data_IF_773959343564
#
_entry.id   IF_773959343564
#
_cell.length_a   1.000
_cell.length_b   1.000
_cell.length_c   1.000
_cell.angle_alpha   90.00
_cell.angle_beta   90.00
_cell.angle_gamma   90.00
#
_symmetry.space_group_name_H-M   'P 1'
#
loop_
_entity.id
_entity.type
_entity.pdbx_description
1 polymer ?
#
# COMPACT_ATOMS: atom_id res chain seq x y z
N UNK A 1 5.13 -6.86 -4.48
CA UNK A 1 6.02 -6.00 -5.13
C UNK A 1 5.44 -4.39 -5.58
N UNK A 2 4.71 -4.32 -5.97
CA UNK A 2 4.19 -2.76 -6.16
C UNK A 2 4.07 -2.16 -4.39
N UNK A 3 3.46 -3.09 -3.45
CA UNK A 3 2.78 -2.20 -1.99
C UNK A 3 3.83 -2.14 -1.68
N UNK A 4 5.29 -3.10 -1.64
CA UNK A 4 6.44 -3.23 -1.21
C UNK A 4 7.33 -1.73 -1.56
N UNK A 5 7.56 -1.57 -2.91
CA UNK A 5 8.35 -0.32 -3.34
C UNK A 5 7.36 0.97 -3.23
N UNK A 6 6.51 1.35 -3.61
CA UNK A 6 5.56 2.21 -3.00
C UNK A 6 4.91 2.52 -1.48
N UNK A 7 5.33 1.84 -0.79
CA UNK A 7 4.96 1.72 1.01
C UNK A 7 3.39 2.41 1.39
N UNK A 8 2.54 2.15 0.56
CA UNK A 8 1.58 3.44 0.84
C UNK A 8 0.93 3.64 2.21
N UNK A 9 1.08 4.63 3.11
CA UNK A 9 0.43 4.28 4.56
C UNK A 9 -0.69 3.89 4.46
N UNK A 10 -1.33 4.29 3.72
CA UNK A 10 -2.96 3.98 3.46
C UNK A 10 -3.33 3.58 2.07
N UNK A 11 -3.96 2.70 1.93
CA UNK A 11 -4.67 2.85 0.15
C UNK A 11 -6.23 1.72 0.30
N UNK A 12 -7.08 2.25 -0.88
CA UNK A 12 -7.71 1.70 -1.34
C UNK A 12 -7.90 1.10 -1.84
N UNK A 13 -7.95 -0.52 -2.42
CA UNK A 13 -8.28 -1.03 -3.32
C UNK A 13 -9.31 -1.85 -3.49
N UNK A 14 -9.68 -1.44 -5.06
CA UNK A 14 -10.43 -1.94 -6.34
C UNK A 14 -10.37 -2.91 -6.93
N UNK A 15 -11.11 -3.85 -6.68
CA UNK A 15 -11.73 -4.96 -7.28
C UNK A 15 -12.84 -5.27 -8.20
N UNK A 16 -13.10 -5.75 -9.27
CA UNK A 16 -14.80 -5.73 -10.27
C UNK A 16 -15.78 -7.18 -9.68
N UNK A 17 -15.02 -7.92 -8.74
CA UNK A 17 -15.58 -8.88 -8.02
C UNK A 17 -15.69 -8.85 -6.87
N UNK A 18 -16.59 -9.32 -5.99
CA UNK A 18 -16.13 -9.70 -4.48
C UNK A 18 -15.45 -10.95 -4.17
N UNK A 19 -15.46 -11.51 -5.31
CA UNK A 19 -14.37 -13.02 -5.07
C UNK A 19 -13.13 -12.16 -5.19
N UNK A 20 -12.80 -11.81 -5.94
CA UNK A 20 -11.20 -11.07 -5.99
C UNK A 20 -11.06 -9.77 -4.83
N UNK A 21 -11.99 -9.49 -4.44
CA UNK A 21 -12.02 -8.83 -2.99
C UNK A 21 -11.59 -9.42 -1.60
N UNK A 22 -12.55 -10.70 -1.74
CA UNK A 22 -11.76 -11.63 -0.81
C UNK A 22 -10.50 -12.67 -1.29
N UNK A 23 -10.25 -12.71 -2.02
CA UNK A 23 -8.37 -13.19 -2.19
C UNK A 23 -7.89 -12.22 -2.05
N UNK A 24 -8.14 -10.59 -2.81
CA UNK A 24 -6.75 -10.07 -2.56
C UNK A 24 -6.64 -9.98 -0.83
N UNK A 25 -7.81 -9.55 0.21
CA UNK A 25 -7.70 -9.34 1.42
C UNK A 25 -6.82 -10.80 2.00
N UNK A 26 -7.45 -11.54 1.92
CA UNK A 26 -6.63 -12.92 2.12
C UNK A 26 -5.13 -12.84 1.64
N UNK A 27 -4.79 -12.67 0.39
CA UNK A 27 -3.49 -12.47 0.17
C UNK A 27 -2.57 -11.23 0.64
N UNK A 28 -2.97 -10.26 1.30
CA UNK A 28 -2.35 -9.17 1.55
C UNK A 28 -2.28 -9.55 3.24
N UNK A 29 -3.20 -10.37 3.72
CA UNK A 29 -2.96 -10.67 5.31
C UNK A 29 -1.94 -11.81 5.76
N UNK A 30 -2.25 -12.88 4.35
CA UNK A 30 -0.84 -13.55 4.72
C UNK A 30 0.59 -13.28 4.25
N UNK A 31 0.76 -12.20 3.64
CA UNK A 31 2.01 -11.15 3.58
C UNK A 31 1.58 -10.21 5.03
N UNK A 32 1.70 -10.61 5.69
CA UNK A 32 1.60 -9.25 7.31
C UNK A 32 1.09 -8.25 7.17
N UNK A 33 0.01 -7.88 6.04
CA UNK A 33 -0.48 -6.44 6.17
C UNK A 33 -1.91 -6.42 6.85
N UNK A 34 -2.00 -5.16 7.22
CA UNK A 34 -3.35 -4.84 8.07
C UNK A 34 -4.19 -4.22 7.00
N UNK A 35 -4.91 -5.56 6.31
CA UNK A 35 -5.99 -5.21 5.45
C UNK A 35 -7.35 -5.93 5.61
N UNK A 36 -8.78 -5.12 5.01
CA UNK A 36 -9.84 -5.98 5.36
C UNK A 36 -10.44 -5.52 4.26
N UNK A 37 -11.67 -6.69 3.88
CA UNK A 37 -12.86 -6.00 3.09
C UNK A 37 -14.00 -5.21 2.83
N UNK A 38 -14.28 -4.23 2.33
CA UNK A 38 -15.35 -4.14 1.75
C UNK A 38 -16.33 -4.20 0.94
N UNK A 39 -17.21 -4.97 1.98
CA UNK A 39 -18.37 -6.39 1.28
C UNK A 39 -20.07 -5.07 1.01
N UNK A 40 -20.54 -5.05 -0.02
CA UNK A 40 -22.18 -5.62 0.79
C UNK A 40 -22.72 -6.28 1.40
N UNK A 41 -22.18 -6.91 1.80
CA UNK A 41 -22.44 -8.05 2.46
C UNK A 41 -22.17 -8.10 4.31
N UNK A 42 -21.04 -7.11 4.53
CA UNK A 42 -20.89 -6.67 6.09
C UNK A 42 -22.21 -5.55 6.61
N UNK A 43 -22.51 -5.88 7.60
CA UNK A 43 -23.24 -5.67 8.64
C UNK A 43 -22.98 -3.95 8.82
N UNK A 44 -23.82 -3.58 9.14
CA UNK A 44 -23.88 -1.95 9.75
C UNK A 44 -22.99 -1.90 10.93
N UNK A 45 -22.92 -2.82 12.04
CA UNK A 45 -21.66 -2.75 12.92
C UNK A 45 -19.76 -2.85 12.58
N UNK A 46 -19.96 -4.17 11.61
CA UNK A 46 -18.91 -4.46 11.05
C UNK A 46 -18.15 -3.55 9.79
N UNK A 47 -18.83 -2.58 8.99
CA UNK A 47 -18.89 -1.44 8.47
C UNK A 47 -18.06 -0.49 9.44
N UNK A 48 -19.12 -0.06 10.59
CA UNK A 48 -18.67 0.81 11.64
C UNK A 48 -17.29 0.47 12.03
N UNK A 49 -16.83 -0.54 12.30
CA UNK A 49 -15.97 -1.01 13.08
C UNK A 49 -14.51 -0.84 11.70
N UNK A 50 -14.91 -1.04 10.97
CA UNK A 50 -13.87 -1.18 9.68
C UNK A 50 -13.69 0.26 9.07
N UNK A 51 -15.19 1.33 9.48
CA UNK A 51 -14.52 2.68 9.61
C UNK A 51 -13.29 3.32 10.30
N UNK A 52 -13.57 3.16 11.74
CA UNK A 52 -13.29 3.29 13.23
C UNK A 52 -11.33 2.90 12.72
N UNK A 53 -11.16 1.56 12.46
CA UNK A 53 -9.48 0.99 12.24
C UNK A 53 -9.46 1.83 11.02
N UNK A 54 -9.94 2.67 10.04
CA UNK A 54 -9.56 3.07 9.19
C UNK A 54 -8.81 4.75 9.31
N UNK A 55 -10.05 5.56 10.10
CA UNK A 55 -9.92 6.46 10.73
C UNK A 55 -8.51 6.59 11.99
N UNK A 56 -8.40 5.31 12.71
CA UNK A 56 -7.37 5.34 13.85
C UNK A 56 -5.97 5.12 12.69
N UNK A 57 -5.98 4.88 11.77
CA UNK A 57 -5.03 4.09 10.85
C UNK A 57 -4.24 2.75 11.60
N UNK A 58 -5.40 2.47 12.17
CA UNK A 58 -5.02 0.62 12.42
C UNK A 58 -4.83 -0.09 11.71
N UNK A 59 -5.73 0.11 9.99
CA UNK A 59 -6.13 -0.58 9.15
C UNK A 59 -5.21 0.05 7.80
N UNK A 60 -4.48 -0.70 7.02
CA UNK A 60 -3.54 0.05 6.37
C UNK A 60 -4.62 0.04 5.20
N UNK A 61 -5.16 -1.25 4.34
CA UNK A 61 -5.25 -1.69 3.03
C UNK A 61 -7.18 -2.13 3.29
N UNK A 62 -7.75 -1.40 2.66
CA UNK A 62 -9.31 -1.65 2.33
C UNK A 62 -9.50 -2.30 0.78
N UNK A 63 -9.87 -3.19 1.20
CA UNK A 63 -10.25 -3.91 0.07
C UNK A 63 -11.70 -3.72 -1.02
N UNK A 64 -12.47 -3.67 -1.60
CA UNK A 64 -13.85 -2.87 -1.86
C UNK A 64 -13.72 -3.02 -4.00
N UNK A 65 -15.39 -3.55 -3.66
CA UNK A 65 -16.15 -3.29 -5.04
C UNK A 65 -16.64 -1.86 -5.01
N UNK A 66 -16.85 -1.20 -6.75
CA UNK A 66 -17.33 -0.20 -6.40
C UNK A 66 -18.64 0.30 -5.81
N UNK A 67 -19.82 -0.64 -6.26
CA UNK A 67 -20.74 -1.18 -5.34
C UNK A 67 -21.04 -0.88 -3.97
N UNK A 68 -20.04 -1.69 -3.07
CA UNK A 68 -19.44 -1.36 -1.89
C UNK A 68 -19.14 0.03 -1.57
N UNK A 69 -18.42 0.34 -2.37
CA UNK A 69 -17.43 1.53 -1.84
C UNK A 69 -17.97 3.39 -2.25
N UNK A 70 -19.05 3.11 -2.99
CA UNK A 70 -19.80 4.27 -3.19
C UNK A 70 -21.16 4.61 -1.82
N UNK A 71 -20.83 5.90 -1.31
CA UNK A 71 -21.14 6.83 -0.21
C UNK A 71 -20.35 6.47 0.96
N UNK A 72 -19.51 5.90 0.55
CA UNK A 72 -18.54 5.68 1.77
C UNK A 72 -18.06 6.88 2.30
N UNK A 73 -18.03 7.43 3.60
CA UNK A 73 -17.32 8.67 3.70
C UNK A 73 -16.11 8.09 4.68
N UNK A 74 -15.06 8.15 4.01
CA UNK A 74 -13.31 7.42 4.00
C UNK A 74 -13.17 8.60 4.37
N UNK A 75 -11.86 8.74 5.58
CA UNK A 75 -10.56 9.81 5.49
C UNK A 75 -9.71 9.70 4.39
N UNK A 76 -8.97 10.97 3.69
CA UNK A 76 -8.11 10.85 2.63
C UNK A 76 -7.49 9.59 3.04
N UNK A 77 -7.34 8.82 1.97
CA UNK A 77 -6.54 7.69 1.88
C UNK A 77 -5.31 8.41 0.64
N UNK A 78 -3.97 8.00 1.22
CA UNK A 78 -3.01 8.52 0.59
C UNK A 78 -2.68 7.80 -0.90
N UNK A 79 -3.45 6.18 -1.28
CA UNK A 79 -3.07 5.73 -2.77
C UNK A 79 -4.73 5.21 -3.15
N UNK A 80 -4.69 4.93 -4.02
CA UNK A 80 -5.83 4.34 -4.78
C UNK A 80 -5.24 3.28 -5.65
N UNK A 81 -5.04 1.74 -5.28
CA UNK A 81 -5.26 0.93 -6.62
C UNK A 81 -6.36 0.08 -6.93
N UNK A 82 -6.14 0.53 -8.34
CA UNK A 82 -6.96 -0.69 -8.62
C UNK A 82 -6.53 -1.99 -9.56
N UNK A 83 -6.51 -2.71 -8.76
CA UNK A 83 -6.49 -3.98 -8.84
C UNK A 83 -6.68 -4.79 -9.85
N UNK A 84 -7.78 -4.29 -10.64
CA UNK A 84 -8.23 -3.99 -12.04
C UNK A 84 -8.37 -3.32 -12.70
N UNK A 85 -8.97 -2.62 -13.78
CA UNK A 85 -9.33 -1.54 -14.71
C UNK A 85 -10.85 -1.42 -14.47
N UNK A 86 -11.65 -0.59 -14.22
CA UNK A 86 -12.61 -0.40 -14.68
C UNK A 86 -12.99 -0.70 -16.05
N UNK A 87 -14.47 -0.99 -16.28
CA UNK A 87 -15.07 -1.17 -17.73
C UNK A 87 -15.43 0.27 -18.41
N UNK A 88 -15.47 1.68 -17.38
CA UNK A 88 -16.34 2.63 -17.63
C UNK A 88 -15.15 3.60 -17.15
N UNK A 89 -15.20 4.80 -17.62
CA UNK A 89 -14.51 5.96 -17.41
C UNK A 89 -15.26 6.54 -16.47
N UNK A 90 -16.27 6.85 -16.40
CA UNK A 90 -16.79 7.31 -14.64
C UNK A 90 -16.49 6.78 -13.63
N UNK A 91 -16.32 4.83 -13.62
CA UNK A 91 -15.58 4.23 -12.76
C UNK A 91 -14.55 5.05 -12.71
N UNK A 92 -13.12 5.18 -13.58
CA UNK A 92 -12.01 5.14 -13.18
C UNK A 92 -12.28 6.38 -12.97
N UNK A 93 -12.83 7.24 -13.10
CA UNK A 93 -12.55 8.88 -12.20
C UNK A 93 -13.15 8.82 -10.66
N UNK A 94 -13.76 7.79 -10.29
CA UNK A 94 -14.95 8.01 -8.61
C UNK A 94 -13.91 6.89 -8.17
N UNK A 95 -13.09 6.05 -8.48
CA UNK A 95 -12.14 5.57 -7.84
C UNK A 95 -10.79 5.84 -7.80
N UNK A 96 -10.03 6.87 -8.61
CA UNK A 96 -8.94 7.82 -8.20
C UNK A 96 -9.22 9.20 -7.69
N UNK A 97 -10.44 9.60 -7.40
CA UNK A 97 -11.01 10.80 -6.68
C UNK A 97 -11.31 9.91 -5.14
N UNK A 98 -11.01 8.88 -4.48
CA UNK A 98 -10.67 8.88 -3.49
C UNK A 98 -9.37 8.81 -2.81
N UNK A 99 -8.23 9.14 -3.77
CA UNK A 99 -7.31 9.68 -3.26
C UNK A 99 -6.97 11.32 -3.81
N UNK A 100 -6.20 12.56 -3.40
CA UNK A 100 -5.72 13.54 -3.97
C UNK A 100 -6.99 14.79 -3.87
N UNK A 101 -7.78 14.84 -2.30
CA UNK A 101 -9.12 15.90 -2.51
C UNK A 101 -7.99 16.71 -1.77
N UNK A 102 -9.11 17.80 -1.83
CA UNK A 102 -9.03 19.13 -0.92
C UNK A 102 -7.56 19.31 -1.28
N UNK A 103 -6.82 19.71 -2.55
CA UNK A 103 -5.43 20.43 -2.87
C UNK A 103 -4.68 19.48 -2.31
N UNK A 104 -4.85 18.50 -1.72
CA UNK A 104 -3.38 17.52 -1.16
C UNK A 104 -3.45 16.38 -2.62
N UNK A 105 -1.93 15.84 -2.31
CA UNK A 105 -1.35 14.97 -3.53
C UNK A 105 -2.15 13.80 -3.41
N UNK A 106 -2.23 12.48 -4.13
CA UNK A 106 -2.82 11.43 -4.07
C UNK A 106 -2.08 10.43 -5.40
N UNK A 107 -1.51 9.24 -5.16
CA UNK A 107 -1.34 8.51 -6.30
C UNK A 107 -2.26 7.41 -6.43
N UNK A 108 -2.81 7.17 -7.64
CA UNK A 108 -3.94 6.30 -7.94
C UNK A 108 -2.98 5.28 -9.06
N UNK A 109 -3.25 3.90 -8.93
CA UNK A 109 -2.34 3.13 -9.50
C UNK A 109 -3.33 1.87 -10.19
N UNK A 110 -3.03 1.70 -11.25
CA UNK A 110 -3.66 0.65 -11.97
C UNK A 110 -3.16 -0.40 -12.36
N UNK A 111 -3.51 -1.36 -12.39
CA UNK A 111 -3.00 -3.02 -12.93
C UNK A 111 -3.49 -2.87 -13.93
N UNK A 112 -2.47 -3.63 -14.77
CA UNK A 112 -3.69 -3.87 -15.82
C UNK A 112 -2.34 -5.01 -17.09
N UNK A 113 -3.25 -6.00 -17.57
CA UNK A 113 -2.72 -7.06 -18.57
C UNK A 113 -2.60 -6.69 -20.00
N UNK A 114 -1.98 -7.05 -20.86
CA UNK A 114 -1.92 -6.69 -22.30
C UNK A 114 -3.14 -6.35 -22.77
N UNK A 115 -4.06 -7.49 -22.45
CA UNK A 115 -5.25 -7.64 -23.42
C UNK A 115 -6.23 -6.23 -22.66
N UNK A 116 -5.84 -5.66 -21.14
CA UNK A 116 -6.77 -4.54 -20.88
C UNK A 116 -5.89 -2.97 -20.98
N UNK A 117 -4.77 -3.01 -21.67
CA UNK A 117 -3.99 -1.73 -21.61
C UNK A 117 -4.54 -0.93 -22.72
N UNK A 118 -5.40 -1.26 -23.65
CA UNK A 118 -5.84 -0.80 -24.37
C UNK A 118 -7.42 -0.23 -24.03
N UNK A 119 -7.70 -0.97 -23.32
CA UNK A 119 -9.31 -0.53 -22.78
C UNK A 119 -8.83 0.94 -21.89
N UNK A 120 -8.43 0.55 -20.51
CA UNK A 120 -7.29 1.80 -20.16
C UNK A 120 -6.86 2.96 -20.89
N UNK A 121 -6.19 2.76 -21.77
CA UNK A 121 -5.66 4.19 -22.60
C UNK A 121 -6.94 4.87 -23.20
N UNK A 122 -7.75 4.11 -23.81
CA UNK A 122 -9.45 4.68 -23.93
C UNK A 122 -10.16 5.19 -23.23
N UNK A 123 -10.20 4.83 -21.84
CA UNK A 123 -10.15 5.43 -20.61
C UNK A 123 -9.59 6.86 -20.08
N UNK A 124 -8.43 6.96 -20.51
CA UNK A 124 -7.48 7.88 -19.95
C UNK A 124 -7.37 9.12 -21.39
N UNK A 125 -8.10 8.78 -22.33
CA UNK A 125 -7.98 9.83 -23.39
C UNK A 125 -9.39 10.49 -23.17
N UNK A 126 -10.69 9.61 -23.20
CA UNK A 126 -11.74 10.09 -22.97
C UNK A 126 -11.84 11.29 -21.94
N UNK A 127 -10.99 10.93 -20.68
CA UNK A 127 -10.78 11.81 -19.17
C UNK A 127 -9.76 12.61 -19.15
N UNK A 128 -8.99 13.03 -20.55
CA UNK A 128 -8.35 13.99 -20.48
C UNK A 128 -6.81 13.53 -19.01
N UNK A 129 -6.68 12.16 -18.65
CA UNK A 129 -5.76 12.16 -17.61
C UNK A 129 -4.53 11.80 -18.74
N UNK A 130 -3.69 11.75 -18.29
CA UNK A 130 -2.51 11.53 -18.10
C UNK A 130 -1.35 10.79 -17.90
N UNK A 131 -1.43 9.38 -18.15
CA UNK A 131 -1.28 8.04 -17.48
C UNK A 131 0.79 7.85 -17.79
N UNK A 132 1.44 7.85 -16.52
CA UNK A 132 2.41 7.11 -16.82
C UNK A 132 2.57 5.66 -16.28
N UNK A 133 2.94 5.30 -17.51
CA UNK A 133 3.39 4.10 -18.02
C UNK A 133 4.86 3.02 -17.29
N UNK A 134 4.24 2.23 -16.29
CA UNK A 134 5.90 1.16 -15.39
C UNK A 134 5.82 -0.17 -15.71
N UNK A 135 6.55 -0.37 -15.59
CA UNK A 135 6.79 -2.21 -15.82
C UNK A 135 6.67 -2.45 -14.18
N UNK A 136 6.17 -3.35 -14.36
CA UNK A 136 5.79 -4.31 -12.72
C UNK A 136 7.33 -4.18 -12.06
N UNK A 137 7.81 -4.00 -10.82
CA UNK A 137 9.03 -3.89 -9.99
C UNK A 137 9.67 -5.77 -10.38
N UNK A 138 11.37 -5.53 -10.50
CA UNK A 138 11.13 -6.72 -10.21
C UNK A 138 11.80 -6.98 -8.58
N UNK A 139 11.88 -8.25 -8.22
CA UNK A 139 12.30 -8.61 -6.87
C UNK A 139 13.53 -7.83 -6.64
N UNK A 140 14.55 -7.61 -7.39
CA UNK A 140 15.75 -6.70 -7.16
C UNK A 140 15.47 -5.71 -7.38
N UNK A 141 14.64 -5.06 -7.97
CA UNK A 141 14.13 -3.41 -7.94
C UNK A 141 13.62 -3.05 -6.38
N UNK A 142 12.72 -4.34 -5.57
CA UNK A 142 11.86 -3.91 -4.63
C UNK A 142 12.79 -4.21 -3.47
N UNK A 143 14.26 -5.37 -3.54
CA UNK A 143 15.02 -5.25 -2.67
C UNK A 143 15.66 -4.12 -2.02
N UNK A 144 16.22 -3.72 -3.83
CA UNK A 144 17.15 -2.35 -3.50
C UNK A 144 16.62 -0.65 -3.02
N UNK A 145 15.11 -1.45 -3.25
CA UNK A 145 14.49 0.42 -2.88
C UNK A 145 13.76 0.14 -1.71
N UNK A 146 13.55 -1.38 -0.92
CA UNK A 146 13.55 -1.33 0.61
C UNK A 146 14.81 -1.18 1.16
N UNK A 147 16.23 -1.50 0.87
CA UNK A 147 16.96 -1.38 1.67
C UNK A 147 17.99 0.02 1.82
N UNK A 148 17.11 0.56 0.67
CA UNK A 148 17.85 1.88 0.50
C UNK A 148 17.24 3.60 1.45
N UNK A 149 15.69 2.41 1.69
CA UNK A 149 14.42 3.42 2.47
C UNK A 149 15.02 3.22 4.28
N UNK A 150 15.18 1.87 4.28
CA UNK A 150 15.77 1.02 5.83
C UNK A 150 17.05 2.04 6.08
N UNK A 151 17.85 2.04 4.96
CA UNK A 151 19.26 2.84 5.53
C UNK A 151 18.79 4.36 5.69
N UNK A 152 18.66 4.95 4.86
CA UNK A 152 17.78 6.52 5.14
C UNK A 152 16.90 6.66 6.13
N UNK A 153 16.25 5.56 6.92
CA UNK A 153 15.54 5.81 8.23
C UNK A 153 16.29 5.57 9.60
N UNK A 154 17.63 4.71 9.31
CA UNK A 154 18.60 4.25 10.74
C UNK A 154 19.11 5.41 10.16
N UNK A 155 19.71 6.14 9.63
CA UNK A 155 20.81 7.09 9.64
C UNK A 155 20.24 8.45 9.88
N UNK A 156 18.98 8.42 9.69
CA UNK A 156 17.82 9.78 10.06
C UNK A 156 17.41 9.45 11.83
N UNK A 157 17.40 8.06 11.84
CA UNK A 157 17.71 7.85 13.96
C UNK A 157 18.50 8.06 14.62
N UNK A 158 19.94 7.81 14.03
CA UNK A 158 21.32 8.07 14.16
C UNK A 158 21.44 9.78 14.33
N UNK A 159 21.43 10.07 13.50
CA UNK A 159 21.57 11.86 13.48
C UNK A 159 20.71 12.49 14.89
N UNK A 160 19.73 12.04 14.82
CA UNK A 160 18.99 12.13 15.96
C UNK A 160 18.87 11.97 17.67
N UNK A 161 20.06 11.03 17.29
CA UNK A 161 20.97 10.74 18.86
C UNK A 161 21.44 11.83 19.84
N UNK A 162 21.36 11.94 21.36
CA UNK A 162 21.75 12.57 22.28
C UNK A 162 23.66 11.95 22.06
N UNK A 163 24.38 12.54 23.25
CA UNK A 163 25.14 11.72 22.85
C UNK A 163 25.70 10.76 23.95
N UNK A 164 24.49 10.44 24.88
CA UNK A 164 24.66 9.57 26.03
C UNK A 164 23.63 8.38 25.02
N UNK A 165 23.18 8.46 24.45
CA UNK A 165 22.51 7.41 23.00
C UNK A 165 23.41 6.66 22.14
N UNK A 166 24.35 7.78 22.04
CA UNK A 166 25.51 6.71 20.88
C UNK A 166 26.73 7.06 22.13
N UNK A 167 27.14 6.86 23.26
CA UNK A 167 27.53 6.14 23.98
C UNK A 167 27.42 4.73 24.59
N UNK A 168 25.86 4.66 24.90
CA UNK A 168 25.13 3.30 25.38
C UNK A 168 25.31 2.33 23.83
N UNK A 169 24.75 3.01 22.68
CA UNK A 169 24.95 2.64 21.58
C UNK A 169 26.94 1.84 21.30
N UNK A 170 27.88 2.43 21.31
CA UNK A 170 28.94 1.96 21.14
C UNK A 170 29.25 0.93 21.82
N UNK A 171 28.67 0.71 23.41
CA UNK A 171 28.87 -0.46 23.97
C UNK A 171 28.52 -1.90 23.86
N UNK A 172 27.47 -1.66 22.43
CA UNK A 172 26.87 -2.58 21.88
C UNK A 172 27.10 -3.08 20.72
N UNK A 173 28.25 -1.98 20.06
CA UNK A 173 28.47 -2.85 18.91
C UNK A 173 29.29 -3.81 18.56
N UNK A 174 30.46 -4.35 19.67
CA UNK A 174 31.26 -5.78 19.45
C UNK A 174 29.88 -6.97 19.10
N UNK A 175 28.68 -6.96 20.13
CA UNK A 175 27.59 -7.92 19.90
C UNK A 175 26.59 -7.71 18.86
N UNK A 176 26.70 -6.23 18.03
CA UNK A 176 25.72 -6.53 17.21
C UNK A 176 26.55 -7.21 16.23
N UNK A 177 28.26 -6.90 15.78
CA UNK A 177 28.48 -7.09 14.44
C UNK A 177 28.93 -9.15 15.25
N UNK A 178 29.15 -9.94 16.40
CA UNK A 178 28.96 -10.92 16.56
C UNK A 178 27.65 -11.58 16.31
N UNK A 179 26.07 -10.78 16.56
CA UNK A 179 24.87 -11.25 15.95
C UNK A 179 25.24 -11.14 14.20
N UNK A 180 25.86 -10.22 13.57
CA UNK A 180 25.77 -10.02 12.27
C UNK A 180 26.75 -11.38 11.52
N UNK A 181 27.27 -12.09 12.38
CA UNK A 181 28.77 -12.93 11.74
C UNK A 181 27.68 -14.20 11.76
N UNK A 182 26.92 -14.41 12.77
CA UNK A 182 26.20 -15.70 12.94
C UNK A 182 25.07 -15.88 11.63
N UNK A 183 25.35 -16.76 11.17
CA UNK A 183 24.26 -17.14 9.83
C UNK A 183 22.62 -17.32 10.59
N UNK A 184 22.73 -17.97 11.71
CA UNK A 184 21.56 -17.95 12.55
C UNK A 184 20.67 -16.89 13.12
N UNK A 185 21.39 -16.18 13.44
CA UNK A 185 21.39 -14.69 14.09
C UNK A 185 20.72 -13.90 12.86
N UNK A 186 21.52 -13.91 11.70
CA UNK A 186 21.62 -12.99 10.91
C UNK A 186 19.53 -13.41 10.15
N UNK A 187 19.55 -14.40 10.33
CA UNK A 187 17.82 -14.70 9.97
C UNK A 187 16.65 -14.47 10.75
N UNK A 188 17.39 -14.29 11.93
CA UNK A 188 16.83 -13.06 12.93
C UNK A 188 16.75 -11.63 13.06
N UNK A 189 17.77 -11.44 12.71
CA UNK A 189 16.99 -9.93 12.41
C UNK A 189 16.38 -9.47 10.69
N UNK A 190 16.27 -10.73 9.95
CA UNK A 190 15.72 -10.29 8.63
C UNK A 190 14.12 -10.39 8.70
N UNK A 191 13.74 -10.71 10.21
CA UNK A 191 12.25 -11.32 10.26
C UNK A 191 11.86 -9.90 10.51
#
# INVERSE_FOLDING_TARGET
RIIEAENPPSALIFCNTKARVDYVTVVLQRFGYDADEWTSDLSQAAREQVLERVRRGKLRFLVATDVAARGIDLPELSHVIQYEPPDEAEAYIHRAGRTGRAGASGTAITLVNAVERSGLLRIAKRCSIALQEQPLPSDEDVERIVSQRIIALLEARLRGRDRLQIERMQRFLPLARSLSESADETSLLAM
#
